data_IF_888372335834
#
_entry.id   IF_888372335834
#
_cell.length_a   1.000
_cell.length_b   1.000
_cell.length_c   1.000
_cell.angle_alpha   90.00
_cell.angle_beta   90.00
_cell.angle_gamma   90.00
#
_symmetry.space_group_name_H-M   'P 1'
#
loop_
_entity.id
_entity.type
_entity.pdbx_description
1 polymer ?
#
# COMPACT_ATOMS: atom_id res chain seq x y z
N UNK A 1 32.33 23.68 -31.75
CA UNK A 1 32.16 24.40 -30.00
C UNK A 1 33.06 23.84 -29.31
N UNK A 2 34.27 24.28 -28.58
CA UNK A 2 34.78 23.80 -27.16
C UNK A 2 33.87 24.04 -26.12
N UNK A 3 33.54 22.70 -24.95
CA UNK A 3 33.21 22.80 -24.11
C UNK A 3 34.16 23.31 -22.77
N UNK A 4 34.03 24.38 -22.19
CA UNK A 4 34.77 24.83 -21.41
C UNK A 4 35.25 23.88 -20.12
N UNK A 5 36.36 23.65 -19.35
CA UNK A 5 36.73 22.71 -18.50
C UNK A 5 36.74 23.27 -17.21
N UNK A 6 36.31 25.00 -16.89
CA UNK A 6 36.33 25.67 -15.95
C UNK A 6 35.38 25.34 -15.23
N UNK A 7 34.88 24.59 -13.87
CA UNK A 7 33.82 25.06 -13.13
C UNK A 7 33.18 26.04 -13.31
N UNK A 8 33.52 27.17 -12.80
CA UNK A 8 33.08 28.32 -13.04
C UNK A 8 32.02 28.47 -14.17
N UNK A 9 32.54 28.03 -15.50
CA UNK A 9 31.90 28.25 -16.53
C UNK A 9 30.07 27.10 -16.61
N UNK A 10 30.80 26.01 -15.65
CA UNK A 10 29.25 25.35 -15.46
C UNK A 10 28.18 25.64 -14.41
N UNK A 11 28.85 25.71 -12.94
CA UNK A 11 28.14 26.10 -11.98
C UNK A 11 27.96 27.55 -11.62
N UNK A 12 28.62 28.43 -12.43
CA UNK A 12 28.88 30.19 -11.65
C UNK A 12 29.23 29.67 -10.81
N UNK A 13 30.28 31.03 -9.99
CA UNK A 13 31.36 31.05 -9.15
C UNK A 13 30.46 30.87 -7.55
N UNK A 14 28.98 31.30 -7.44
CA UNK A 14 28.23 31.58 -6.42
C UNK A 14 28.08 30.64 -5.76
N UNK A 15 27.39 29.15 -6.59
CA UNK A 15 27.78 28.08 -6.21
C UNK A 15 28.57 27.06 -5.65
N UNK A 16 29.69 27.84 -5.56
CA UNK A 16 30.57 26.96 -5.30
C UNK A 16 31.76 27.27 -3.67
N UNK A 17 30.65 28.37 -3.58
CA UNK A 17 31.06 29.07 -2.23
C UNK A 17 30.58 28.07 -0.83
N UNK A 18 31.47 27.43 -0.44
CA UNK A 18 30.85 26.79 1.16
C UNK A 18 31.38 25.01 0.52
N UNK A 19 31.92 25.26 -0.66
CA UNK A 19 32.22 23.79 -0.91
C UNK A 19 34.02 23.28 -0.33
N UNK A 20 34.18 22.47 0.53
CA UNK A 20 35.41 22.03 0.62
C UNK A 20 36.60 21.75 -0.31
N UNK A 21 37.89 22.21 -0.25
CA UNK A 21 39.07 22.05 -1.14
C UNK A 21 38.76 20.37 -1.85
N UNK A 22 38.82 19.51 -1.06
CA UNK A 22 38.93 18.24 -1.51
C UNK A 22 37.22 18.29 -2.43
N UNK A 23 36.14 18.97 -2.01
CA UNK A 23 34.75 18.88 -3.01
C UNK A 23 34.98 19.48 -4.46
N UNK A 24 36.09 20.78 -4.04
CA UNK A 24 36.08 21.48 -5.48
C UNK A 24 36.60 20.86 -6.60
N UNK A 25 37.87 19.91 -5.88
CA UNK A 25 38.67 19.12 -6.82
C UNK A 25 38.09 18.17 -7.32
N UNK A 26 37.01 17.31 -6.83
CA UNK A 26 36.29 16.62 -7.34
C UNK A 26 35.20 16.36 -8.02
N UNK A 27 34.97 18.07 -7.89
CA UNK A 27 34.21 18.85 -8.69
C UNK A 27 34.67 18.75 -10.68
N UNK A 28 36.37 19.85 -9.85
CA UNK A 28 36.84 20.16 -11.28
C UNK A 28 37.35 18.51 -12.35
N UNK A 29 37.76 17.36 -11.25
CA UNK A 29 37.52 16.20 -12.20
C UNK A 29 36.69 15.71 -12.82
N UNK A 30 35.30 15.79 -12.55
CA UNK A 30 34.17 15.63 -12.84
C UNK A 30 33.58 16.76 -14.09
N UNK A 31 34.20 18.12 -14.25
CA UNK A 31 33.52 18.58 -15.15
C UNK A 31 34.56 18.41 -16.26
N UNK A 32 35.65 18.36 -15.99
CA UNK A 32 37.34 18.03 -17.12
C UNK A 32 36.50 16.79 -17.79
N UNK A 33 35.77 15.67 -16.69
CA UNK A 33 35.56 14.15 -17.59
C UNK A 33 34.23 14.63 -18.59
N UNK A 34 33.25 15.38 -18.23
CA UNK A 34 32.35 15.75 -19.27
C UNK A 34 32.86 16.35 -20.09
N UNK A 35 33.06 17.91 -20.52
CA UNK A 35 34.24 17.99 -21.20
C UNK A 35 35.03 17.06 -22.07
N UNK A 36 35.70 16.07 -21.74
CA UNK A 36 36.55 14.97 -22.59
C UNK A 36 35.69 14.20 -23.57
N UNK A 37 34.08 13.89 -22.99
CA UNK A 37 33.06 13.63 -23.68
C UNK A 37 32.15 14.33 -24.52
N UNK A 38 32.30 15.82 -24.02
CA UNK A 38 31.92 16.30 -24.94
C UNK A 38 29.72 16.35 -24.12
N UNK A 39 29.89 15.91 -23.34
CA UNK A 39 28.31 15.57 -22.57
C UNK A 39 27.95 16.99 -21.72
N UNK A 40 27.04 17.49 -21.95
CA UNK A 40 26.05 18.50 -20.78
C UNK A 40 25.45 18.22 -20.52
N UNK A 41 24.41 17.81 -20.81
CA UNK A 41 23.76 16.79 -19.42
C UNK A 41 24.09 15.29 -19.62
N UNK A 42 25.02 15.14 -18.19
CA UNK A 42 24.89 13.37 -17.91
C UNK A 42 24.49 12.37 -17.77
N UNK A 43 24.02 11.19 -18.42
CA UNK A 43 23.34 10.06 -18.20
C UNK A 43 23.86 9.51 -17.44
N UNK A 44 23.21 7.72 -17.17
CA UNK A 44 23.81 6.84 -16.60
C UNK A 44 25.18 6.30 -16.61
N UNK A 45 25.66 6.48 -18.12
CA UNK A 45 26.97 6.01 -18.65
C UNK A 45 28.10 6.48 -18.17
N UNK A 46 27.78 8.37 -17.88
CA UNK A 46 29.11 9.03 -17.76
C UNK A 46 28.98 8.87 -16.48
N UNK A 47 28.49 8.20 -15.17
CA UNK A 47 28.70 8.63 -14.25
C UNK A 47 29.09 6.90 -13.87
N UNK A 48 29.07 5.99 -14.31
CA UNK A 48 29.70 4.84 -14.70
C UNK A 48 31.14 4.73 -15.22
N UNK A 49 31.15 5.27 -16.06
CA UNK A 49 33.04 5.95 -16.33
C UNK A 49 33.30 6.91 -15.82
N UNK A 50 32.94 7.59 -14.45
CA UNK A 50 33.78 8.43 -13.94
C UNK A 50 34.33 7.72 -12.36
N UNK A 51 33.26 6.96 -11.88
CA UNK A 51 34.27 6.22 -10.83
C UNK A 51 33.33 4.90 -10.25
N UNK A 52 33.87 4.50 -9.42
CA UNK A 52 33.52 3.19 -8.41
C UNK A 52 32.51 4.10 -7.30
N UNK A 53 31.22 3.19 -6.49
CA UNK A 53 30.31 3.71 -5.60
C UNK A 53 30.85 4.40 -4.95
N UNK A 54 31.78 4.75 -4.28
CA UNK A 54 32.16 5.25 -3.00
C UNK A 54 32.47 6.77 -3.58
N UNK A 55 33.24 6.57 -5.34
CA UNK A 55 33.40 8.21 -5.77
C UNK A 55 32.18 8.43 -5.63
N UNK A 56 31.07 8.23 -6.45
CA UNK A 56 29.79 8.82 -6.84
C UNK A 56 28.65 9.19 -5.67
N UNK A 57 29.21 8.16 -4.57
CA UNK A 57 28.77 8.87 -3.04
C UNK A 57 29.20 10.02 -2.86
N UNK A 58 30.69 10.69 -3.09
CA UNK A 58 31.26 11.87 -2.59
C UNK A 58 30.91 12.65 -3.36
N UNK A 59 30.69 12.20 -4.91
CA UNK A 59 30.28 13.22 -6.35
C UNK A 59 28.69 13.56 -5.74
N UNK A 60 27.88 12.89 -5.93
CA UNK A 60 26.42 13.46 -5.49
C UNK A 60 26.25 14.39 -4.15
N UNK A 61 27.11 14.45 -3.43
CA UNK A 61 27.11 15.30 -1.96
C UNK A 61 27.33 16.77 -2.94
N UNK A 62 28.66 17.00 -3.67
CA UNK A 62 28.47 17.90 -4.12
C UNK A 62 27.92 18.60 -5.53
N UNK A 63 26.96 17.36 -6.09
CA UNK A 63 26.22 17.69 -7.21
C UNK A 63 25.08 18.31 -6.56
N UNK A 64 24.95 17.86 -5.46
CA UNK A 64 23.07 18.01 -4.72
C UNK A 64 23.69 19.65 -4.55
N UNK A 65 24.55 19.57 -3.87
CA UNK A 65 24.62 21.20 -3.77
C UNK A 65 24.70 22.84 -4.62
N UNK A 66 25.62 22.27 -6.22
CA UNK A 66 25.94 23.04 -7.50
C UNK A 66 25.13 22.58 -8.33
N UNK A 67 24.68 21.14 -8.62
CA UNK A 67 23.56 20.87 -9.75
C UNK A 67 23.15 19.87 -9.41
N UNK A 68 22.09 19.85 -8.82
CA UNK A 68 21.09 19.02 -7.92
C UNK A 68 20.58 18.30 -9.45
N UNK A 69 19.77 18.87 -10.89
CA UNK A 69 19.58 18.69 -11.56
C UNK A 69 20.18 17.40 -12.51
N UNK A 70 21.57 17.11 -12.10
CA UNK A 70 22.83 16.28 -12.57
C UNK A 70 22.29 14.55 -11.48
N UNK A 71 21.54 14.72 -10.44
CA UNK A 71 21.61 13.94 -9.43
C UNK A 71 20.57 12.49 -10.15
N UNK A 72 19.85 13.06 -10.85
CA UNK A 72 18.91 11.66 -11.03
C UNK A 72 19.73 10.72 -11.36
N UNK A 73 20.29 10.87 -12.56
CA UNK A 73 20.88 9.47 -13.53
C UNK A 73 21.93 8.81 -12.23
N UNK A 74 22.62 9.75 -11.35
CA UNK A 74 23.77 9.09 -10.65
C UNK A 74 22.94 8.47 -9.01
N UNK A 75 21.93 8.58 -9.02
CA UNK A 75 21.40 7.92 -7.77
C UNK A 75 21.02 6.74 -8.35
N UNK A 76 20.12 6.73 -9.71
CA UNK A 76 20.26 4.90 -9.92
C UNK A 76 21.62 4.27 -10.54
N UNK A 77 22.45 4.87 -10.88
CA UNK A 77 23.67 4.14 -11.22
C UNK A 77 24.56 3.91 -9.27
N UNK A 78 24.18 4.82 -8.38
CA UNK A 78 24.81 4.56 -6.91
C UNK A 78 23.96 3.32 -6.62
N UNK A 79 22.54 3.36 -6.97
CA UNK A 79 21.97 1.93 -6.54
C UNK A 79 21.67 0.80 -7.43
N UNK A 80 22.47 0.50 -8.19
CA UNK A 80 22.71 -0.61 -8.87
C UNK A 80 24.49 -0.78 -8.74
N UNK A 81 24.97 -0.79 -8.68
CA UNK A 81 26.45 -0.80 -7.94
C UNK A 81 25.92 -1.04 -6.72
N UNK A 82 25.64 -0.52 -5.65
CA UNK A 82 25.00 -1.06 -4.36
C UNK A 82 24.33 -1.98 -4.53
N UNK A 83 23.25 -2.61 -5.12
CA UNK A 83 23.00 -3.78 -5.38
C UNK A 83 24.00 -5.00 -5.91
N UNK A 84 24.75 -4.66 -6.93
CA UNK A 84 25.96 -5.43 -7.41
C UNK A 84 26.93 -5.88 -6.56
N UNK A 85 27.35 -5.16 -5.69
CA UNK A 85 28.56 -5.38 -4.46
C UNK A 85 27.96 -6.12 -3.40
N UNK A 86 26.03 -5.93 -3.03
CA UNK A 86 25.52 -6.63 -1.88
C UNK A 86 25.26 -8.18 -2.60
N UNK A 87 25.30 -8.41 -4.16
CA UNK A 87 24.85 -9.91 -4.49
C UNK A 87 26.28 -10.27 -4.37
N UNK A 88 27.17 -10.06 -4.47
CA UNK A 88 28.55 -10.73 -4.47
C UNK A 88 28.52 -11.17 -3.01
N UNK A 89 28.50 -10.49 -1.76
CA UNK A 89 28.44 -10.57 -0.48
C UNK A 89 27.34 -11.57 0.09
N UNK A 90 26.36 -11.72 -0.41
CA UNK A 90 24.79 -12.15 0.34
C UNK A 90 25.07 -13.44 -0.49
N UNK A 91 25.88 -14.19 0.28
CA UNK A 91 24.95 -16.19 0.44
C UNK A 91 23.93 -15.70 1.54
N UNK A 92 23.34 -14.51 1.20
CA UNK A 92 22.48 -14.57 2.16
C UNK A 92 21.43 -15.51 2.23
N UNK A 93 21.65 -16.85 3.20
CA UNK A 93 20.26 -17.02 4.14
C UNK A 93 19.60 -16.31 4.80
N UNK A 94 18.84 -15.83 3.85
CA UNK A 94 17.56 -14.44 3.80
C UNK A 94 16.91 -15.54 5.00
N UNK A 95 16.98 -15.28 6.35
CA UNK A 95 16.10 -15.54 7.61
C UNK A 95 14.12 -15.39 7.41
N UNK A 96 13.82 -16.13 7.08
CA UNK A 96 12.09 -15.66 6.66
C UNK A 96 11.65 -14.76 7.17
N UNK A 97 11.48 -13.84 6.45
CA UNK A 97 10.82 -12.83 6.82
C UNK A 97 9.64 -12.91 7.01
N UNK A 98 9.24 -13.03 8.08
CA UNK A 98 7.66 -13.33 9.17
C UNK A 98 7.84 -13.12 10.32
N UNK A 99 7.04 -12.52 10.84
CA UNK A 99 6.89 -12.93 12.74
C UNK A 99 7.30 -14.61 12.48
N UNK A 100 7.92 -14.86 13.94
CA UNK A 100 8.45 -16.25 14.20
C UNK A 100 7.17 -17.04 13.90
N UNK A 101 7.07 -18.06 13.34
CA UNK A 101 5.87 -19.32 13.36
C UNK A 101 5.55 -19.53 14.33
N UNK A 102 5.42 -18.79 15.85
CA UNK A 102 4.46 -18.99 16.57
C UNK A 102 3.54 -19.42 17.03
N UNK A 103 2.59 -19.10 15.31
CA UNK A 103 1.10 -19.82 15.23
C UNK A 103 0.98 -21.28 14.70
N UNK A 104 2.07 -21.51 13.91
CA UNK A 104 1.80 -22.75 12.68
C UNK A 104 3.57 -23.49 13.26
N UNK A 105 3.39 -24.81 12.72
CA UNK A 105 4.73 -25.51 12.91
C UNK A 105 5.14 -25.09 11.27
N UNK A 106 6.32 -25.26 11.18
CA UNK A 106 7.14 -25.27 9.76
C UNK A 106 6.15 -26.67 8.97
N UNK A 107 6.83 -25.75 7.39
CA UNK A 107 6.32 -26.48 6.50
C UNK A 107 6.48 -28.23 6.56
N UNK A 108 7.81 -28.63 6.68
CA UNK A 108 8.70 -30.12 7.01
C UNK A 108 8.21 -31.15 7.58
N UNK A 109 7.56 -30.07 9.00
CA UNK A 109 6.79 -30.68 10.11
C UNK A 109 5.22 -31.18 9.45
N UNK A 110 4.96 -31.03 8.77
CA UNK A 110 3.68 -31.34 8.36
C UNK A 110 3.51 -32.75 7.90
N UNK A 111 2.32 -33.22 9.05
CA UNK A 111 2.00 -34.62 7.95
C UNK A 111 2.33 -34.83 6.52
N UNK A 112 3.36 -36.19 6.27
CA UNK A 112 3.47 -36.57 4.97
C UNK A 112 2.42 -36.60 4.26
N UNK A 113 1.40 -36.91 4.36
CA UNK A 113 -0.32 -36.97 3.68
C UNK A 113 -0.36 -35.97 3.54
N UNK A 114 -0.38 -34.95 3.69
CA UNK A 114 -0.94 -33.67 3.62
C UNK A 114 -0.32 -32.58 2.71
N UNK A 115 1.35 -32.76 3.41
CA UNK A 115 2.10 -32.33 2.33
C UNK A 115 1.95 -32.85 0.84
N UNK A 116 1.75 -34.31 0.67
CA UNK A 116 1.47 -34.64 -0.49
C UNK A 116 0.48 -34.73 -1.54
N UNK A 117 -0.82 -33.98 -0.75
CA UNK A 117 -2.05 -32.98 -0.95
C UNK A 117 -2.18 -31.98 -1.43
N UNK A 118 -1.17 -31.41 -0.43
CA UNK A 118 -0.78 -30.18 -1.06
C UNK A 118 -0.24 -29.62 -2.13
N UNK A 119 0.92 -30.38 -2.56
CA UNK A 119 1.87 -30.55 -4.23
C UNK A 119 0.82 -30.71 -4.78
N UNK A 120 0.53 -31.72 -4.75
CA UNK A 120 -0.59 -32.00 -5.70
C UNK A 120 -1.71 -31.13 -6.41
N UNK A 121 -2.28 -30.91 -5.14
CA UNK A 121 -3.05 -29.28 -5.37
C UNK A 121 -2.49 -28.05 -6.13
N UNK A 122 -1.23 -28.05 -5.53
CA UNK A 122 -0.15 -26.99 -6.90
C UNK A 122 -0.30 -27.35 -8.37
N UNK A 123 0.31 -28.28 -8.25
CA UNK A 123 1.09 -28.97 -9.66
C UNK A 123 -0.80 -29.19 -10.39
N UNK A 124 -1.72 -29.89 -9.91
CA UNK A 124 -2.55 -29.25 -10.90
C UNK A 124 -3.35 -27.70 -11.10
N UNK A 125 -3.28 -26.93 -9.78
CA UNK A 125 -3.57 -25.60 -9.99
C UNK A 125 -2.60 -25.15 -10.96
N UNK A 126 -0.98 -25.05 -11.31
CA UNK A 126 -0.37 -24.82 -12.12
C UNK A 126 -0.80 -25.32 -13.47
N UNK A 127 -0.88 -26.36 -13.92
CA UNK A 127 -1.35 -27.10 -15.15
C UNK A 127 -2.87 -26.14 -15.63
N UNK A 128 -3.76 -26.13 -13.97
CA UNK A 128 -5.38 -25.37 -15.06
C UNK A 128 -4.93 -23.56 -15.37
N UNK A 129 -3.61 -23.20 -14.70
CA UNK A 129 -3.27 -21.92 -14.84
C UNK A 129 -2.65 -21.80 -16.18
N UNK A 130 -2.12 -22.58 -16.51
CA UNK A 130 -1.60 -23.51 -17.74
C UNK A 130 -2.55 -23.08 -19.11
N UNK A 131 -3.70 -23.55 -18.62
CA UNK A 131 -4.87 -23.52 -19.72
C UNK A 131 -4.93 -24.92 -19.97
N UNK A 132 -4.57 -25.99 -19.30
CA UNK A 132 -4.20 -27.86 -19.36
C UNK A 132 -5.82 -27.79 -18.79
N UNK A 133 -6.76 -28.76 -19.71
CA UNK A 133 -7.63 -29.20 -19.37
C UNK A 133 -7.48 -30.45 -18.31
N UNK A 134 -7.96 -30.14 -17.26
CA UNK A 134 -8.02 -31.28 -16.06
C UNK A 134 -8.96 -32.70 -16.21
N UNK A 135 -8.86 -33.44 -17.13
CA UNK A 135 -10.00 -34.75 -17.40
C UNK A 135 -10.06 -35.41 -16.44
N UNK A 136 -9.68 -35.97 -15.17
CA UNK A 136 -9.53 -36.21 -14.12
C UNK A 136 -9.60 -36.14 -12.63
N UNK A 137 -10.49 -35.86 -11.58
CA UNK A 137 -9.99 -35.84 -10.63
C UNK A 137 -10.68 -35.02 -10.09
N UNK A 138 -10.27 -34.30 -8.60
CA UNK A 138 -10.86 -33.35 -8.21
C UNK A 138 -10.26 -31.83 -8.90
N UNK A 139 -11.59 -30.93 -8.68
CA UNK A 139 -10.75 -29.45 -9.50
C UNK A 139 -9.94 -28.91 -8.33
N UNK A 140 -8.97 -28.54 -8.54
CA UNK A 140 -7.73 -27.66 -6.97
C UNK A 140 -8.40 -26.66 -7.34
N UNK A 141 -8.14 -25.68 -5.75
CA UNK A 141 -8.36 -24.46 -5.35
C UNK A 141 -7.10 -23.49 -6.62
N UNK A 142 -7.74 -22.46 -6.11
CA UNK A 142 -7.28 -21.29 -6.58
C UNK A 142 -5.39 -21.29 -6.01
N UNK A 143 -4.47 -21.06 -6.40
CA UNK A 143 -3.29 -20.97 -6.06
C UNK A 143 -3.41 -20.73 -4.81
N UNK A 144 -3.69 -19.34 -4.99
CA UNK A 144 -3.45 -18.34 -3.17
C UNK A 144 -4.33 -18.99 -2.25
N UNK A 145 -5.13 -20.09 -2.88
CA UNK A 145 -6.13 -20.63 -1.47
C UNK A 145 -5.28 -22.12 -1.18
N UNK A 146 -4.25 -22.31 -2.18
CA UNK A 146 -3.72 -23.06 -1.12
C UNK A 146 -2.86 -23.21 -0.29
N UNK A 147 -2.13 -21.92 -0.60
CA UNK A 147 -1.01 -21.15 0.49
C UNK A 147 -2.09 -21.31 2.17
N UNK A 148 -3.65 -20.49 1.35
CA UNK A 148 -4.32 -20.42 2.89
C UNK A 148 -4.53 -21.56 3.49
N UNK A 149 -4.39 -22.57 3.04
CA UNK A 149 -5.18 -24.00 3.19
C UNK A 149 -4.08 -24.22 4.11
N UNK A 150 -3.09 -24.58 3.70
CA UNK A 150 -1.26 -25.20 4.12
C UNK A 150 -1.01 -24.26 5.25
N UNK A 151 -1.13 -22.73 5.58
CA UNK A 151 -0.87 -22.48 6.77
C UNK A 151 -2.01 -23.06 7.79
N UNK A 152 -3.49 -22.80 7.22
CA UNK A 152 -4.37 -23.61 8.53
C UNK A 152 -3.82 -24.62 8.85
N UNK A 153 -3.62 -25.82 8.31
CA UNK A 153 -2.66 -27.30 8.50
C UNK A 153 -1.98 -27.03 9.14
N UNK A 154 -1.05 -25.81 8.91
CA UNK A 154 0.09 -26.15 9.83
C UNK A 154 -0.45 -25.38 11.25
N UNK A 155 -1.23 -24.69 11.36
CA UNK A 155 -1.98 -24.22 12.79
C UNK A 155 -2.76 -24.90 13.71
N UNK A 156 -3.59 -25.66 13.09
CA UNK A 156 -4.17 -27.13 13.11
C UNK A 156 -3.39 -28.35 13.95
N UNK A 157 -2.18 -28.25 13.22
CA UNK A 157 -1.00 -29.30 13.53
C UNK A 157 -0.30 -28.30 14.78
N UNK A 158 -0.15 -27.33 14.98
CA UNK A 158 1.05 -27.04 15.92
C UNK A 158 -0.29 -26.96 17.04
N UNK A 159 -1.93 -26.37 17.10
CA UNK A 159 -2.81 -26.77 18.15
C UNK A 159 -2.46 -28.34 18.68
N UNK A 160 -2.56 -29.80 17.81
CA UNK A 160 -2.87 -30.92 18.32
C UNK A 160 -1.61 -30.59 19.13
N UNK A 161 -0.22 -30.39 18.61
CA UNK A 161 0.82 -30.98 19.18
C UNK A 161 1.05 -29.92 20.60
N UNK A 162 0.56 -29.03 20.76
CA UNK A 162 0.32 -28.58 22.03
C UNK A 162 -0.51 -28.66 23.29
N UNK A 163 -0.91 -29.81 22.58
CA UNK A 163 -2.27 -30.16 23.07
C UNK A 163 -1.78 -31.97 23.54
N UNK A 164 -0.36 -32.45 22.94
CA UNK A 164 0.00 -33.84 23.23
C UNK A 164 -0.35 -34.51 22.41
N UNK A 165 -0.98 -34.43 21.61
CA UNK A 165 -1.75 -35.14 20.69
C UNK A 165 -1.18 -35.23 18.88
N UNK A 166 -0.63 -36.30 18.13
CA UNK A 166 -0.39 -36.49 17.07
C UNK A 166 -1.62 -35.60 15.98
N UNK A 167 -1.04 -34.72 15.09
CA UNK A 167 -1.75 -33.55 14.08
C UNK A 167 -3.12 -34.84 13.38
N UNK A 168 -4.06 -34.38 13.63
CA UNK A 168 -5.33 -34.69 13.11
C UNK A 168 -6.40 -33.74 12.28
N UNK A 169 -7.16 -33.87 11.80
CA UNK A 169 -8.63 -33.50 11.13
C UNK A 169 -9.72 -34.01 11.92
N UNK A 170 -10.12 -34.50 13.04
CA UNK A 170 -10.47 -35.06 13.56
C UNK A 170 -11.36 -33.63 14.30
N UNK A 171 -12.67 -33.91 15.10
CA UNK A 171 -13.34 -33.06 16.03
C UNK A 171 -12.47 -32.39 16.94
N UNK A 172 -11.94 -33.20 18.09
CA UNK A 172 -11.04 -32.67 18.72
C UNK A 172 -10.37 -32.02 17.99
N UNK A 173 -8.76 -31.87 17.43
CA UNK A 173 -8.28 -30.95 16.74
C UNK A 173 -8.89 -30.41 16.35
N UNK A 174 -10.09 -29.96 15.72
CA UNK A 174 -10.63 -28.95 15.45
C UNK A 174 -10.67 -27.93 16.42
N UNK A 175 -11.55 -28.45 17.46
CA UNK A 175 -12.43 -27.76 18.42
C UNK A 175 -10.77 -27.07 19.49
N UNK A 176 -9.91 -28.18 19.88
CA UNK A 176 -8.95 -27.22 20.20
C UNK A 176 -7.61 -25.82 19.89
N UNK A 177 -7.83 -26.29 18.20
CA UNK A 177 -7.75 -25.47 17.37
C UNK A 177 -8.29 -23.92 17.43
N UNK A 178 -10.01 -24.12 17.28
CA UNK A 178 -10.77 -23.31 17.38
C UNK A 178 -10.61 -22.49 18.81
N UNK A 179 -10.03 -23.40 19.75
CA UNK A 179 -10.12 -22.70 21.08
C UNK A 179 -9.23 -21.43 21.10
N UNK A 180 -7.85 -22.31 20.82
CA UNK A 180 -6.10 -21.26 20.75
C UNK A 180 -6.58 -20.23 19.46
N UNK A 181 -7.30 -19.94 19.08
CA UNK A 181 -7.72 -19.12 17.92
C UNK A 181 -8.67 -17.95 18.44
N UNK A 182 -9.45 -18.70 19.24
CA UNK A 182 -10.50 -17.44 20.49
C UNK A 182 -10.03 -16.65 21.51
N UNK A 183 -9.51 -17.91 21.96
CA UNK A 183 -8.21 -16.93 23.05
C UNK A 183 -7.12 -16.04 22.52
N UNK A 184 -7.13 -16.00 21.28
CA UNK A 184 -6.37 -15.00 20.68
C UNK A 184 -7.31 -13.63 19.83
N UNK A 185 -8.69 -13.92 20.03
CA UNK A 185 -9.51 -13.02 19.66
C UNK A 185 -9.71 -12.96 18.37
N UNK A 186 -9.58 -14.14 17.60
CA UNK A 186 -9.84 -13.99 15.92
C UNK A 186 -11.41 -14.04 15.56
N UNK A 187 -11.31 -13.15 15.13
CA UNK A 187 -13.01 -12.80 14.50
C UNK A 187 -13.23 -14.16 13.84
N UNK A 188 -15.03 -14.25 14.30
CA UNK A 188 -15.42 -15.03 13.15
C UNK A 188 -15.46 -15.13 11.89
N UNK A 189 -15.62 -14.18 11.38
CA UNK A 189 -15.21 -14.01 9.88
C UNK A 189 -14.01 -15.21 9.49
N UNK A 190 -12.95 -14.52 10.12
CA UNK A 190 -11.47 -15.00 9.56
C UNK A 190 -11.93 -16.81 10.08
N UNK A 191 -12.38 -17.24 11.01
CA UNK A 191 -12.72 -18.57 11.45
C UNK A 191 -13.36 -19.16 10.46
N UNK A 192 -14.53 -18.27 9.98
CA UNK A 192 -15.40 -18.71 9.29
C UNK A 192 -14.83 -19.70 7.95
N UNK A 193 -13.88 -18.57 7.54
CA UNK A 193 -12.91 -18.46 6.34
C UNK A 193 -12.38 -19.99 6.34
N UNK A 194 -11.18 -20.15 7.71
CA UNK A 194 -10.26 -21.27 8.18
C UNK A 194 -10.91 -22.61 7.75
N UNK A 195 -12.32 -22.35 8.29
CA UNK A 195 -13.14 -23.81 8.50
C UNK A 195 -13.50 -24.57 6.81
N UNK A 196 -13.85 -22.87 6.33
CA UNK A 196 -14.27 -23.68 4.91
C UNK A 196 -13.06 -24.17 3.69
N UNK A 197 -11.82 -23.89 4.26
CA UNK A 197 -10.56 -24.13 3.46
C UNK A 197 -10.02 -25.14 4.14
N UNK A 198 -10.35 -25.63 5.67
CA UNK A 198 -10.26 -27.10 6.02
C UNK A 198 -11.31 -28.05 5.26
N UNK A 199 -12.38 -27.91 5.30
CA UNK A 199 -13.70 -28.55 4.33
C UNK A 199 -13.46 -28.64 3.06
N UNK A 200 -12.72 -27.88 2.30
CA UNK A 200 -12.32 -27.87 0.91
C UNK A 200 -11.23 -28.95 0.56
N UNK A 201 -10.23 -28.52 1.51
CA UNK A 201 -9.25 -29.65 1.27
C UNK A 201 -9.76 -30.99 1.86
N UNK A 202 -10.02 -31.34 2.75
CA UNK A 202 -10.93 -32.96 3.15
C UNK A 202 -11.71 -33.05 1.74
N UNK A 203 -12.78 -32.24 0.92
CA UNK A 203 -13.37 -32.41 0.19
C UNK A 203 -12.40 -32.98 -1.41
N UNK A 204 -10.99 -32.31 -1.40
CA UNK A 204 -10.36 -32.48 -2.44
C UNK A 204 -9.57 -33.91 -1.83
N UNK A 205 -9.25 -34.64 -0.80
CA UNK A 205 -9.15 -35.75 -0.35
C UNK A 205 -9.76 -37.10 -0.45
N UNK A 206 -10.98 -36.66 -1.24
CA UNK A 206 -12.32 -37.51 -0.67
C UNK A 206 -12.71 -38.26 0.73
N UNK A 207 -12.60 -37.09 1.70
CA UNK A 207 -12.98 -37.31 2.90
C UNK A 207 -14.48 -37.58 2.90
N UNK A 208 -14.71 -38.15 3.95
CA UNK A 208 -16.85 -38.60 4.14
C UNK A 208 -17.25 -37.26 4.48
N UNK A 209 -18.12 -37.13 3.80
CA UNK A 209 -19.33 -35.41 4.25
C UNK A 209 -19.65 -35.39 5.27
N UNK A 210 -19.87 -36.12 6.26
CA UNK A 210 -20.65 -36.10 7.58
C UNK A 210 -19.68 -35.01 7.99
N UNK A 211 -18.15 -35.03 8.11
CA UNK A 211 -17.19 -33.59 8.72
C UNK A 211 -16.90 -32.74 7.94
N UNK A 212 -17.04 -32.58 6.70
CA UNK A 212 -17.00 -31.58 6.05
C UNK A 212 -18.40 -30.84 6.06
N UNK A 213 -19.52 -31.46 5.47
CA UNK A 213 -21.19 -30.43 6.34
C UNK A 213 -20.75 -30.17 7.84
N UNK A 214 -20.18 -30.69 8.64
CA UNK A 214 -20.22 -29.78 10.12
C UNK A 214 -18.79 -28.79 10.38
N UNK A 215 -18.05 -29.04 9.32
CA UNK A 215 -17.12 -27.82 9.68
C UNK A 215 -17.50 -26.32 8.56
N UNK A 216 -19.21 -27.00 7.56
CA UNK A 216 -19.07 -25.58 6.76
C UNK A 216 -20.70 -25.21 7.81
N UNK A 217 -21.50 -25.47 8.04
CA UNK A 217 -22.24 -25.57 9.01
C UNK A 217 -21.67 -25.08 10.54
N UNK A 218 -20.28 -24.88 10.82
CA UNK A 218 -19.97 -24.35 11.76
C UNK A 218 -19.37 -22.68 11.49
N UNK A 219 -18.96 -22.83 10.20
CA UNK A 219 -18.37 -21.62 9.11
C UNK A 219 -19.52 -21.17 8.89
N UNK A 220 -20.50 -21.71 9.04
CA UNK A 220 -21.43 -20.52 8.85
C UNK A 220 -21.79 -19.90 9.89
N UNK A 221 -22.20 -20.20 10.94
CA UNK A 221 -22.62 -19.77 12.42
C UNK A 221 -21.04 -18.58 12.95
N UNK A 222 -19.98 -18.82 12.76
CA UNK A 222 -19.31 -18.31 13.07
C UNK A 222 -18.92 -16.81 12.03
N UNK A 223 -19.18 -17.05 10.82
CA UNK A 223 -19.92 -16.22 9.82
C UNK A 223 -21.17 -15.34 10.08
N UNK A 224 -21.89 -15.53 10.45
CA UNK A 224 -23.00 -15.24 11.35
C UNK A 224 -22.85 -14.57 12.92
N UNK A 225 -21.93 -14.65 13.68
CA UNK A 225 -21.41 -14.15 14.72
C UNK A 225 -20.69 -13.04 14.41
N UNK A 226 -19.84 -13.21 13.28
CA UNK A 226 -18.63 -12.01 12.45
C UNK A 226 -19.34 -10.98 12.12
N UNK A 227 -20.35 -11.52 11.24
CA UNK A 227 -21.09 -10.34 10.59
C UNK A 227 -21.77 -9.30 11.36
N UNK A 228 -22.01 -9.99 12.98
CA UNK A 228 -22.83 -8.86 13.98
C UNK A 228 -21.82 -7.77 14.81
N UNK A 229 -20.43 -8.10 14.14
CA UNK A 229 -19.39 -7.31 14.56
C UNK A 229 -19.16 -6.76 13.91
N UNK A 230 -18.74 -4.99 14.18
CA UNK A 230 -17.91 -4.13 13.09
C UNK A 230 -16.78 -4.47 12.89
N UNK A 231 -16.77 -3.89 11.03
CA UNK A 231 -15.34 -4.36 10.70
C UNK A 231 -14.24 -3.51 11.29
N UNK A 232 -13.24 -3.88 11.36
CA UNK A 232 -12.27 -3.32 12.19
C UNK A 232 -11.83 -1.49 11.33
N UNK A 233 -11.59 -1.45 10.12
CA UNK A 233 -11.42 -0.49 9.30
C UNK A 233 -12.82 0.89 9.43
N UNK A 234 -13.87 0.40 9.62
CA UNK A 234 -14.70 1.26 10.18
C UNK A 234 -14.54 1.61 12.49
N UNK A 235 -14.43 0.93 12.70
CA UNK A 235 -14.15 0.84 14.11
C UNK A 235 -12.87 2.48 14.22
N UNK A 236 -11.47 1.83 13.30
CA UNK A 236 -10.69 2.58 13.25
C UNK A 236 -11.14 4.16 12.38
N UNK A 237 -11.71 3.97 11.94
CA UNK A 237 -12.33 5.65 10.91
C UNK A 237 -12.90 6.51 12.34
N UNK A 238 -13.97 5.62 12.90
CA UNK A 238 -14.30 6.16 13.96
C UNK A 238 -13.70 6.82 14.98
N UNK A 239 -12.75 6.16 15.55
CA UNK A 239 -11.43 6.70 16.27
C UNK A 239 -10.57 7.94 16.04
N UNK A 240 -10.03 7.80 14.56
CA UNK A 240 -9.34 8.82 14.09
C UNK A 240 -9.75 10.40 13.19
N UNK A 241 -11.21 9.86 12.78
CA UNK A 241 -11.63 10.64 12.28
C UNK A 241 -11.17 11.13 10.75
N UNK A 242 -9.88 10.42 10.10
CA UNK A 242 -9.82 10.68 8.83
C UNK A 242 -10.39 10.83 7.65
N UNK A 243 -10.22 11.57 7.07
CA UNK A 243 -10.97 13.06 5.86
C UNK A 243 -9.85 12.12 4.86
N UNK A 244 -10.42 12.66 3.31
CA UNK A 244 -9.75 12.57 2.36
C UNK A 244 -9.11 13.77 2.38
N UNK A 245 -8.86 14.99 3.10
CA UNK A 245 -8.04 15.72 3.14
C UNK A 245 -7.26 15.54 3.84
N UNK A 246 -7.03 15.25 4.76
CA UNK A 246 -5.97 14.55 5.83
C UNK A 246 -5.20 13.81 4.86
N UNK A 247 -5.71 12.92 4.06
CA UNK A 247 -4.48 11.81 3.91
C UNK A 247 -4.01 13.05 2.44
N UNK A 248 -4.82 13.75 1.94
CA UNK A 248 -3.87 14.78 0.54
C UNK A 248 -3.20 15.87 1.58
N UNK A 249 -3.15 15.99 2.53
CA UNK A 249 -2.42 17.09 3.11
C UNK A 249 -0.87 16.41 3.66
N UNK A 250 -1.16 14.97 4.12
CA UNK A 250 -0.59 13.85 4.43
C UNK A 250 0.91 13.92 3.27
N UNK A 251 0.22 13.66 1.65
CA UNK A 251 0.61 13.87 0.60
C UNK A 251 1.80 14.88 0.55
N UNK A 252 1.19 16.32 0.18
CA UNK A 252 1.57 17.38 0.41
C UNK A 252 3.16 17.75 1.35
N UNK A 253 2.33 17.59 3.00
CA UNK A 253 3.57 17.49 3.29
C UNK A 253 4.83 16.63 3.26
N UNK A 254 5.05 15.32 2.18
CA UNK A 254 5.65 14.32 2.08
C UNK A 254 6.60 15.08 0.44
N UNK A 255 5.58 15.68 0.04
CA UNK A 255 6.21 16.14 -1.09
C UNK A 255 7.32 17.15 -1.02
N UNK A 256 6.39 17.93 0.25
CA UNK A 256 7.33 19.11 0.55
C UNK A 256 8.98 18.60 1.21
N UNK A 257 9.02 17.33 1.86
CA UNK A 257 9.96 16.91 2.70
C UNK A 257 10.71 16.43 0.93
N UNK A 258 10.41 16.02 0.60
CA UNK A 258 10.86 14.96 -0.27
C UNK A 258 11.80 16.57 -0.96
N UNK A 259 11.10 17.54 -1.63
CA UNK A 259 12.02 19.11 -2.48
C UNK A 259 12.71 19.41 -1.73
N UNK A 260 12.72 19.45 0.02
CA UNK A 260 13.78 19.80 1.07
C UNK A 260 14.84 18.91 1.54
N UNK A 261 14.90 17.23 0.92
CA UNK A 261 15.34 16.31 1.42
C UNK A 261 16.86 16.91 0.09
N UNK A 262 17.77 16.19 0.43
CA UNK A 262 19.63 16.62 -0.44
C UNK A 262 19.17 15.76 -1.85
N UNK A 263 19.17 16.67 -2.89
CA UNK A 263 19.26 15.73 -4.19
C UNK A 263 20.05 14.95 -4.52
N UNK A 264 19.54 13.78 -5.31
CA UNK A 264 20.08 12.22 -5.87
C UNK A 264 20.29 10.83 -4.34
N UNK A 265 19.37 11.69 -3.37
CA UNK A 265 19.50 10.50 -2.01
C UNK A 265 18.15 9.53 -2.41
N UNK A 266 18.24 8.54 -1.95
CA UNK A 266 17.07 7.65 -2.03
C UNK A 266 16.20 8.19 -1.08
N UNK A 267 16.70 8.87 -0.35
CA UNK A 267 15.34 9.33 1.10
C UNK A 267 14.20 10.07 0.33
N UNK A 268 14.82 11.40 -0.57
CA UNK A 268 14.44 12.12 -1.31
C UNK A 268 12.98 11.74 -2.47
N UNK A 269 13.80 10.40 -2.96
CA UNK A 269 13.20 9.68 -4.02
C UNK A 269 12.01 8.77 -3.21
N UNK A 270 12.32 8.12 -2.01
CA UNK A 270 11.07 7.47 -1.41
C UNK A 270 10.41 8.17 -0.84
N UNK A 271 10.44 9.20 -0.30
CA UNK A 271 9.33 10.49 0.09
C UNK A 271 8.36 10.89 -1.00
N UNK A 272 9.08 10.95 -2.28
CA UNK A 272 8.42 11.31 -3.25
C UNK A 272 7.43 9.88 -3.84
N UNK A 273 7.92 8.73 -3.69
CA UNK A 273 7.08 7.50 -3.93
C UNK A 273 5.83 7.33 -2.99
N UNK A 274 6.05 7.83 -1.61
CA UNK A 274 4.95 7.93 -0.39
C UNK A 274 3.83 8.95 -1.01
N UNK A 275 4.69 10.29 -1.43
CA UNK A 275 3.86 11.72 -1.51
C UNK A 275 2.64 10.70 -2.97
N UNK A 276 3.34 10.28 -3.79
CA UNK A 276 2.59 9.81 -4.94
C UNK A 276 1.68 8.59 -4.94
N UNK A 277 1.82 7.90 -4.07
CA UNK A 277 0.99 7.11 -3.43
C UNK A 277 -0.31 7.18 -3.36
N UNK A 278 0.07 8.03 -1.82
CA UNK A 278 -1.48 8.70 -0.92
C UNK A 278 -2.14 9.78 -1.94
N UNK A 279 -1.53 10.80 -2.48
CA UNK A 279 -2.16 11.06 -3.67
C UNK A 279 -2.88 11.08 -4.98
N UNK A 280 -2.42 9.69 -5.40
CA UNK A 280 -2.93 8.84 -6.65
C UNK A 280 -3.85 7.72 -5.72
N UNK A 281 -3.92 7.17 -4.34
CA UNK A 281 -5.53 6.70 -3.73
C UNK A 281 -6.40 7.70 -3.30
N UNK A 282 -5.85 8.95 -3.49
CA UNK A 282 -6.96 9.92 -2.92
C UNK A 282 -7.77 10.00 -4.16
N UNK A 283 -7.19 10.31 -5.55
CA UNK A 283 -7.75 10.53 -6.48
C UNK A 283 -8.33 9.42 -7.22
N UNK A 284 -7.81 8.25 -7.39
CA UNK A 284 -8.67 6.83 -7.63
C UNK A 284 -8.39 5.95 -6.33
N UNK A 285 -9.01 5.46 -5.69
CA UNK A 285 -9.21 4.41 -4.90
C UNK A 285 -8.99 3.14 -5.01
N UNK A 286 -8.34 2.68 -6.34
CA UNK A 286 -8.28 1.12 -6.91
C UNK A 286 -7.52 0.65 -5.50
N UNK A 287 -7.70 -0.95 -5.87
CA UNK A 287 -7.23 -1.89 -4.99
C UNK A 287 -5.35 -1.72 -5.00
N UNK A 288 -5.17 -2.00 -3.96
CA UNK A 288 -3.18 -1.94 -3.59
C UNK A 288 -2.72 -3.49 -5.24
N UNK A 289 -4.08 -4.44 -5.18
CA UNK A 289 -3.20 -5.42 -6.30
C UNK A 289 -3.63 -4.66 -8.06
N UNK A 290 -4.44 -3.30 -8.15
CA UNK A 290 -4.46 -2.58 -9.43
C UNK A 290 -3.96 -1.81 -9.36
N UNK A 291 -3.78 -1.04 -8.27
CA UNK A 291 -2.39 0.48 -8.05
C UNK A 291 -0.90 0.02 -8.15
N UNK A 292 -0.35 -1.09 -8.07
CA UNK A 292 0.66 -1.68 -7.94
C UNK A 292 1.22 -1.60 -9.58
N UNK A 293 0.59 -2.07 -10.46
CA UNK A 293 0.46 -2.48 -11.47
C UNK A 293 0.36 -1.77 -12.49
N UNK A 294 0.36 -0.53 -12.11
CA UNK A 294 0.38 0.64 -13.54
C UNK A 294 1.45 0.88 -13.90
N UNK A 295 2.02 0.67 -15.43
CA UNK A 295 2.64 1.25 -16.24
C UNK A 295 2.65 2.72 -16.90
N UNK A 296 3.93 3.58 -16.72
CA UNK A 296 3.38 4.71 -17.36
C UNK A 296 3.57 4.31 -19.06
N UNK A 297 2.81 5.22 -19.69
CA UNK A 297 2.82 4.96 -20.95
C UNK A 297 1.55 3.74 -21.39
N UNK A 298 1.22 2.88 -20.84
CA UNK A 298 0.33 1.71 -20.72
C UNK A 298 -0.83 2.11 -20.02
N UNK A 299 -0.80 1.88 -19.30
CA UNK A 299 -2.16 1.72 -17.92
C UNK A 299 -2.17 3.50 -17.46
N UNK A 300 -0.82 3.75 -17.05
CA UNK A 300 -1.09 5.45 -16.45
C UNK A 300 0.00 6.45 -17.77
N UNK A 301 -0.84 7.14 -18.59
CA UNK A 301 -0.21 7.78 -19.37
C UNK A 301 -0.25 9.49 -18.82
N UNK A 302 0.76 9.90 -19.28
CA UNK A 302 1.27 11.86 -19.28
C UNK A 302 0.89 12.68 -20.31
N UNK A 303 0.24 13.23 -20.65
CA UNK A 303 -0.34 14.43 -21.74
C UNK A 303 0.00 15.38 -21.34
N UNK A 304 0.29 16.88 -22.40
CA UNK A 304 0.35 18.12 -21.31
C UNK A 304 -0.71 18.41 -20.30
N UNK A 305 -1.69 18.38 -20.27
CA UNK A 305 -2.81 19.08 -19.39
C UNK A 305 -2.56 18.27 -18.14
N UNK A 306 -1.91 17.08 -17.75
CA UNK A 306 -1.86 16.01 -16.79
C UNK A 306 -2.05 14.67 -17.31
N UNK A 307 -2.47 13.50 -16.31
CA UNK A 307 -2.31 12.21 -16.39
C UNK A 307 -3.79 11.89 -16.88
N UNK A 308 -3.86 10.81 -17.05
CA UNK A 308 -5.08 9.89 -17.15
C UNK A 308 -4.86 8.66 -16.77
N UNK A 309 -6.06 7.50 -16.92
CA UNK A 309 -5.61 6.30 -15.98
C UNK A 309 -6.67 5.25 -17.19
N UNK A 310 -6.16 4.19 -17.74
CA UNK A 310 -6.71 2.87 -18.65
C UNK A 310 -6.57 1.66 -18.16
N UNK A 311 -7.65 1.11 -17.20
CA UNK A 311 -6.55 -0.35 -17.21
C UNK A 311 -7.85 -1.38 -16.96
N UNK A 312 -7.59 -2.74 -16.51
CA UNK A 312 -8.26 -3.73 -16.24
C UNK A 312 -8.08 -3.96 -15.07
N UNK A 313 -9.19 -4.15 -14.22
CA UNK A 313 -9.16 -4.03 -12.72
C UNK A 313 -9.43 -5.40 -12.36
N UNK A 314 -8.40 -6.47 -11.81
CA UNK A 314 -8.31 -8.06 -11.70
C UNK A 314 -9.11 -8.40 -11.33
N UNK A 315 -9.72 -7.86 -10.33
CA UNK A 315 -10.90 -8.68 -9.55
C UNK A 315 -11.92 -8.76 -10.29
N UNK A 316 -12.45 -7.96 -11.20
CA UNK A 316 -14.12 -8.18 -11.90
C UNK A 316 -13.57 -7.98 -13.54
N UNK A 317 -12.58 -8.14 -14.09
CA UNK A 317 -11.89 -8.19 -15.32
C UNK A 317 -12.60 -7.63 -15.94
N UNK A 318 -13.03 -5.93 -15.41
CA UNK A 318 -13.83 -4.83 -16.07
C UNK A 318 -12.81 -3.49 -16.52
N UNK A 319 -12.80 -3.02 -17.52
CA UNK A 319 -12.56 -1.55 -18.04
C UNK A 319 -12.40 -0.65 -17.07
N UNK A 320 -11.60 0.40 -16.61
CA UNK A 320 -11.40 0.83 -15.87
C UNK A 320 -10.76 2.26 -16.15
N UNK A 321 -11.83 3.92 -16.53
CA UNK A 321 -10.93 4.78 -17.41
C UNK A 321 -11.44 5.86 -16.40
N UNK A 322 -10.24 6.63 -16.64
CA UNK A 322 -10.25 7.95 -15.91
C UNK A 322 -9.45 8.61 -16.78
N UNK A 323 -10.08 9.41 -17.95
CA UNK A 323 -9.60 10.39 -18.89
C UNK A 323 -8.90 11.43 -18.03
N UNK A 324 -8.57 11.92 -17.41
CA UNK A 324 -8.32 12.73 -16.72
C UNK A 324 -8.15 12.59 -15.24
N UNK A 325 -7.24 12.88 -14.21
CA UNK A 325 -6.49 12.66 -12.68
C UNK A 325 -6.34 14.17 -12.68
N UNK A 326 -7.32 14.44 -11.44
CA UNK A 326 -7.33 16.04 -10.81
C UNK A 326 -5.46 16.40 -11.42
N UNK A 327 -5.53 17.46 -11.79
CA UNK A 327 -4.56 18.50 -11.76
C UNK A 327 -3.24 18.73 -10.60
N UNK A 328 -4.21 18.61 -9.50
CA UNK A 328 -2.88 18.72 -8.22
C UNK A 328 -2.14 17.58 -7.95
N UNK A 329 -2.54 16.47 -8.36
CA UNK A 329 -1.91 15.03 -8.63
C UNK A 329 -0.65 15.31 -9.59
N UNK A 330 -0.90 16.00 -10.28
CA UNK A 330 0.39 16.09 -11.55
C UNK A 330 1.58 16.19 -11.01
N UNK A 331 1.98 17.14 -10.05
CA UNK A 331 3.20 17.45 -9.73
C UNK A 331 3.66 16.13 -8.98
N UNK A 332 3.05 15.82 -8.24
CA UNK A 332 3.57 14.21 -7.39
C UNK A 332 3.67 13.00 -8.66
N UNK A 333 3.17 13.11 -9.62
CA UNK A 333 3.51 11.86 -10.64
C UNK A 333 5.00 12.44 -11.45
N UNK A 334 4.68 13.77 -11.57
CA UNK A 334 6.38 14.44 -12.29
C UNK A 334 7.37 14.58 -11.43
N UNK A 335 7.45 14.78 -9.93
CA UNK A 335 7.89 14.44 -9.30
C UNK A 335 8.91 12.85 -9.56
N UNK A 336 8.12 11.77 -9.99
CA UNK A 336 8.20 10.56 -9.68
C UNK A 336 9.70 10.23 -11.24
N UNK A 337 9.11 11.47 -12.42
CA UNK A 337 10.10 10.87 -13.46
C UNK A 337 11.06 12.09 -13.05
N UNK A 338 10.65 13.63 -12.82
CA UNK A 338 12.42 14.48 -13.03
C UNK A 338 12.56 14.53 -12.21
N UNK A 339 12.71 13.78 -10.79
CA UNK A 339 13.80 13.53 -9.56
C UNK A 339 14.74 12.24 -10.37
N UNK A 340 14.45 11.83 -11.08
CA UNK A 340 15.49 10.10 -11.94
C UNK A 340 15.91 10.94 -13.25
N UNK A 341 14.68 11.89 -14.32
CA UNK A 341 15.43 12.47 -15.26
C UNK A 341 17.30 13.41 -15.45
N UNK A 342 17.95 13.19 -16.39
CA UNK A 342 18.89 14.43 -16.62
C UNK A 342 18.30 15.45 -17.19
N UNK A 343 18.71 16.66 -15.90
CA UNK A 343 18.67 17.93 -15.73
C UNK A 343 16.88 17.98 -15.28
N UNK A 344 16.66 17.26 -14.90
CA UNK A 344 15.41 17.70 -14.78
C UNK A 344 13.71 16.96 -16.01
N UNK A 345 14.26 17.08 -16.87
CA UNK A 345 13.71 17.07 -17.94
C UNK A 345 12.33 15.90 -18.06
N UNK A 346 11.27 15.96 -17.87
CA UNK A 346 10.00 15.01 -17.57
C UNK A 346 9.64 14.37 -18.73
N UNK A 347 9.83 14.96 -20.42
CA UNK A 347 9.66 14.07 -21.23
C UNK A 347 10.23 13.35 -21.88
N UNK A 348 11.44 13.46 -22.02
CA UNK A 348 12.88 12.29 -22.51
C UNK A 348 12.53 11.21 -21.12
N UNK A 349 12.49 11.52 -19.81
CA UNK A 349 12.82 10.70 -18.73
C UNK A 349 10.94 9.67 -18.63
N UNK A 350 9.98 10.12 -19.28
CA UNK A 350 8.66 10.09 -19.65
C UNK A 350 8.91 9.01 -21.07
N UNK A 351 9.31 9.26 -21.80
CA UNK A 351 9.29 8.88 -23.05
C UNK A 351 10.55 7.37 -22.58
N UNK A 352 11.48 7.64 -22.09
CA UNK A 352 12.69 6.45 -21.81
C UNK A 352 12.02 5.23 -20.26
N UNK A 353 10.58 5.71 -19.74
CA UNK A 353 10.15 5.11 -18.68
C UNK A 353 8.94 4.16 -19.44
N UNK A 354 8.09 4.86 -20.50
CA UNK A 354 6.98 4.09 -20.89
C UNK A 354 7.66 2.47 -20.85
N UNK A 355 6.48 1.88 -20.32
CA UNK A 355 6.31 0.59 -20.41
C UNK A 355 6.98 -0.24 -19.21
N UNK A 356 7.62 1.16 -18.07
CA UNK A 356 7.70 0.71 -17.14
C UNK A 356 6.94 0.55 -15.56
N UNK A 357 6.91 0.11 -14.68
CA UNK A 357 6.39 0.56 -13.12
C UNK A 357 5.84 1.23 -12.84
N UNK A 358 4.73 2.22 -12.42
CA UNK A 358 5.12 3.46 -11.80
C UNK A 358 5.85 3.84 -10.75
N UNK A 359 5.66 2.76 -9.80
CA UNK A 359 6.52 2.15 -8.31
C UNK A 359 7.48 1.92 -8.81
N UNK A 360 8.54 2.25 -8.75
CA UNK A 360 9.52 1.41 -8.88
C UNK A 360 10.87 2.63 -7.99
N UNK A 361 11.92 1.90 -7.31
CA UNK A 361 13.32 2.19 -6.70
C UNK A 361 14.13 2.36 -7.72
N UNK A 362 14.00 1.66 -8.69
CA UNK A 362 15.04 1.12 -9.86
C UNK A 362 14.79 1.37 -11.07
N UNK A 363 14.45 3.50 -11.53
CA UNK A 363 14.37 3.63 -12.50
C UNK A 363 13.48 2.85 -13.10
N UNK A 364 12.19 2.03 -12.72
CA UNK A 364 11.16 1.11 -13.94
C UNK A 364 11.81 -0.32 -13.87
N UNK A 365 13.17 -0.99 -13.42
CA UNK A 365 13.42 -2.36 -13.44
C UNK A 365 12.80 -3.15 -13.33
N UNK A 366 12.36 -3.01 -11.92
CA UNK A 366 11.99 -3.95 -10.49
C UNK A 366 10.14 -2.64 -10.26
N UNK A 367 9.09 -3.58 -10.17
CA UNK A 367 8.13 -2.45 -9.22
C UNK A 367 8.05 -3.10 -7.97
N UNK A 368 7.74 -2.00 -7.46
CA UNK A 368 7.26 -2.58 -5.79
C UNK A 368 6.44 -3.09 -5.84
N UNK A 369 6.45 -4.29 -4.74
CA UNK A 369 5.40 -5.23 -4.18
C UNK A 369 4.01 -4.72 -3.70
N UNK A 370 2.93 -5.35 -4.43
CA UNK A 370 1.66 -4.75 -3.76
C UNK A 370 1.83 -4.20 -2.47
N UNK A 371 2.32 -5.03 -1.21
CA UNK A 371 2.56 -4.84 -0.04
C UNK A 371 2.61 -3.55 0.79
N UNK A 372 4.05 -2.92 -0.10
CA UNK A 372 4.78 -1.62 -0.35
C UNK A 372 3.66 -1.03 0.13
N UNK A 373 2.39 -0.76 -0.87
CA UNK A 373 1.76 0.35 -1.13
C UNK A 373 0.80 0.10 0.64
N UNK A 374 0.67 -0.74 1.10
CA UNK A 374 -0.35 -0.57 2.60
C UNK A 374 1.13 -0.23 3.35
N UNK A 375 2.06 -0.74 3.41
CA UNK A 375 3.14 -0.21 4.40
C UNK A 375 3.46 1.37 4.36
N UNK A 376 3.54 2.32 3.05
CA UNK A 376 3.59 3.17 3.19
C UNK A 376 2.11 4.18 3.82
N UNK A 377 0.91 3.23 3.64
CA UNK A 377 -0.12 3.61 4.30
C UNK A 377 -0.24 3.40 5.98
N UNK A 378 0.23 2.32 6.29
CA UNK A 378 0.86 1.94 8.07
C UNK A 378 1.43 3.08 8.39
N UNK A 379 2.69 3.44 7.54
CA UNK A 379 3.76 4.81 7.96
C UNK A 379 2.92 5.77 8.49
N UNK A 380 2.31 6.30 7.19
CA UNK A 380 1.79 7.51 7.50
C UNK A 380 0.39 8.12 7.74
N UNK A 381 -0.62 6.80 7.58
CA UNK A 381 -2.15 7.18 8.16
C UNK A 381 -2.13 5.75 9.16
N UNK A 382 -1.69 5.31 9.42
CA UNK A 382 -1.47 4.67 10.62
C UNK A 382 -2.62 3.23 10.47
N UNK A 383 -3.25 2.67 9.00
CA UNK A 383 -3.85 1.94 8.85
C UNK A 383 -3.74 1.32 7.18
N UNK A 384 -3.71 0.21 6.69
CA UNK A 384 -3.72 -0.03 5.19
C UNK A 384 -4.44 0.62 4.27
N UNK A 385 -3.87 0.68 3.07
CA UNK A 385 -4.48 1.53 1.65
C UNK A 385 -6.08 1.41 1.87
N UNK A 386 -6.55 0.28 1.79
CA UNK A 386 -7.91 -0.16 1.99
C UNK A 386 -9.12 1.02 2.31
N UNK A 387 -8.39 1.24 3.60
CA UNK A 387 -8.86 2.51 3.85
C UNK A 387 -9.83 4.06 3.65
N UNK A 388 -9.10 3.76 2.07
CA UNK A 388 -9.45 5.24 1.38
C UNK A 388 -10.23 4.75 0.64
N UNK A 389 -11.07 3.81 0.35
CA UNK A 389 -12.41 2.97 -0.48
C UNK A 389 -13.41 3.41 0.54
N UNK A 390 -12.94 3.52 1.98
CA UNK A 390 -13.82 3.51 2.50
C UNK A 390 -14.34 4.73 2.92
N UNK A 391 -13.56 5.30 3.16
CA UNK A 391 -13.55 7.19 3.43
C UNK A 391 -14.57 7.78 2.14
N UNK A 392 -13.79 7.25 1.02
CA UNK A 392 -14.97 7.62 -0.33
C UNK A 392 -16.31 7.32 0.05
N UNK A 393 -16.73 6.14 0.39
CA UNK A 393 -17.84 6.05 0.73
C UNK A 393 -18.71 6.58 1.42
N UNK A 394 -18.59 6.37 2.50
CA UNK A 394 -18.60 7.32 3.69
C UNK A 394 -18.86 8.91 3.11
N UNK A 395 -18.22 9.41 2.76
CA UNK A 395 -18.39 10.76 2.36
C UNK A 395 -18.78 11.10 0.55
N UNK A 396 -19.20 10.36 -0.06
CA UNK A 396 -20.35 9.52 -0.71
C UNK A 396 -21.48 9.36 -0.43
N UNK A 397 -21.66 9.00 0.76
CA UNK A 397 -23.42 9.08 1.22
C UNK A 397 -23.90 10.04 2.47
N UNK A 398 -22.52 11.23 2.93
CA UNK A 398 -22.87 12.20 3.83
C UNK A 398 -23.34 13.18 2.78
N UNK A 399 -23.10 13.48 1.15
CA UNK A 399 -23.55 14.47 0.75
C UNK A 399 -24.59 14.39 -0.09
N UNK A 400 -24.87 13.32 -0.76
CA UNK A 400 -26.09 13.29 -2.01
C UNK A 400 -25.89 11.94 -2.09
N UNK A 401 -27.06 11.40 -2.69
CA UNK A 401 -27.62 9.85 -3.21
C UNK A 401 -26.88 10.09 -4.60
N UNK A 402 -26.38 10.62 -5.12
CA UNK A 402 -25.69 10.68 -6.48
C UNK A 402 -24.06 10.68 -6.59
N UNK A 403 -23.64 11.34 -5.31
CA UNK A 403 -22.36 10.95 -4.72
C UNK A 403 -21.91 9.58 -4.67
N UNK A 404 -22.78 8.72 -3.98
CA UNK A 404 -22.81 7.02 -4.33
C UNK A 404 -22.28 6.41 -5.71
N UNK A 405 -22.52 7.27 -5.91
CA UNK A 405 -22.58 6.23 -8.14
C UNK A 405 -21.04 6.65 -7.81
N UNK A 406 -20.86 8.25 -7.91
CA UNK A 406 -18.93 8.67 -7.73
C UNK A 406 -18.47 7.98 -7.20
N UNK A 407 -18.66 7.61 -6.16
CA UNK A 407 -17.89 6.71 -5.35
C UNK A 407 -17.83 5.08 -6.03
N UNK A 408 -18.64 5.01 -6.68
CA UNK A 408 -18.74 3.00 -7.08
C UNK A 408 -17.70 3.64 -8.08
N UNK A 409 -18.11 4.48 -9.17
CA UNK A 409 -17.38 4.82 -10.18
C UNK A 409 -15.69 4.74 -10.09
N UNK A 410 -15.43 5.61 -8.95
CA UNK A 410 -13.69 6.00 -8.95
C UNK A 410 -13.59 4.73 -8.31
N UNK A 411 -13.95 4.01 -7.10
CA UNK A 411 -13.48 3.01 -6.60
C UNK A 411 -13.57 1.40 -7.21
N UNK A 412 -14.25 1.72 -8.82
CA UNK A 412 -14.22 0.53 -9.98
C UNK A 412 -15.03 -0.22 -9.49
N UNK A 413 -16.28 0.08 -8.94
CA UNK A 413 -17.39 -1.10 -8.19
C UNK A 413 -18.99 -1.38 -9.13
N UNK A 414 -19.17 -2.23 -9.37
CA UNK A 414 -20.11 -2.29 -10.06
C UNK A 414 -21.30 -3.03 -9.32
N UNK A 415 -21.09 -3.20 -8.29
CA UNK A 415 -22.05 -4.26 -7.30
C UNK A 415 -23.07 -3.65 -6.82
N UNK A 416 -24.36 -4.15 -7.00
CA UNK A 416 -25.59 -3.58 -6.38
C UNK A 416 -24.96 -4.24 -4.37
N UNK A 417 -24.79 -5.17 -4.14
CA UNK A 417 -24.37 -5.51 -3.10
C UNK A 417 -23.46 -4.52 -2.35
N UNK A 418 -22.59 -4.08 -2.96
CA UNK A 418 -21.50 -3.39 -2.63
C UNK A 418 -22.02 -2.07 -2.09
N UNK A 419 -22.84 -1.58 -2.85
CA UNK A 419 -23.59 -0.55 -2.66
C UNK A 419 -24.59 -0.26 -1.87
N UNK A 420 -24.92 -1.76 -1.54
CA UNK A 420 -26.18 -1.64 -0.44
C UNK A 420 -25.72 -1.78 1.00
N UNK A 421 -24.46 -2.26 1.04
CA UNK A 421 -23.63 -2.36 2.55
C UNK A 421 -23.29 -0.65 2.64
N UNK A 422 -22.82 -0.07 2.30
CA UNK A 422 -22.04 1.10 2.31
C UNK A 422 -23.36 1.75 2.82
N UNK A 423 -24.04 1.83 1.75
CA UNK A 423 -25.65 2.68 2.05
C UNK A 423 -26.14 2.41 3.40
N UNK A 424 -26.77 1.02 3.60
CA UNK A 424 -26.96 0.67 5.22
C UNK A 424 -26.49 1.38 6.28
N UNK A 425 -24.72 1.53 6.15
CA UNK A 425 -24.17 1.77 7.14
C UNK A 425 -23.69 2.73 7.41
N UNK A 426 -23.96 3.74 6.49
CA UNK A 426 -23.54 5.10 6.99
C UNK A 426 -24.72 5.51 6.71
N UNK A 427 -26.01 5.08 6.79
CA UNK A 427 -27.45 5.39 7.31
C UNK A 427 -27.53 5.26 8.90
N UNK A 428 -26.93 4.19 9.33
CA UNK A 428 -26.69 3.88 10.58
C UNK A 428 -25.82 5.33 11.20
N UNK A 429 -24.91 5.55 10.33
CA UNK A 429 -23.87 6.55 10.77
C UNK A 429 -24.27 8.05 11.39
N UNK A 430 -25.01 8.45 10.16
CA UNK A 430 -25.34 9.52 9.81
C UNK A 430 -26.91 9.88 11.20
N UNK A 431 -27.62 8.69 11.33
CA UNK A 431 -28.82 9.00 12.48
C UNK A 431 -28.20 9.08 13.76
N UNK A 432 -26.85 8.18 13.79
CA UNK A 432 -26.31 8.45 15.11
C UNK A 432 -25.46 9.84 15.56
N UNK A 433 -24.62 10.32 14.24
CA UNK A 433 -24.24 11.60 14.40
C UNK A 433 -25.62 12.93 14.57
N UNK A 434 -26.34 13.02 13.86
CA UNK A 434 -27.31 13.63 13.54
C UNK A 434 -28.35 13.57 15.29
N UNK A 435 -28.46 12.32 16.15
CA UNK A 435 -28.74 11.84 17.23
C UNK A 435 -28.11 12.92 18.38
N UNK A 436 -26.45 12.69 18.01
CA UNK A 436 -25.61 12.91 19.18
C UNK A 436 -25.53 14.22 18.98
N UNK A 437 -25.72 15.31 17.48
CA UNK A 437 -25.60 17.04 17.60
C UNK A 437 -26.92 16.94 18.23
N UNK A 438 -28.04 16.65 18.10
CA UNK A 438 -29.74 16.94 18.63
C UNK A 438 -29.57 16.92 19.98
N UNK A 439 -28.52 16.02 21.26
CA UNK A 439 -28.34 15.81 22.17
C UNK A 439 -27.45 16.91 22.53
N UNK A 440 -26.56 16.98 21.86
CA UNK A 440 -25.62 18.34 22.45
C UNK A 440 -26.22 19.47 22.41
N UNK A 441 -26.97 19.67 20.87
CA UNK A 441 -28.11 20.80 21.31
C UNK A 441 -29.05 20.76 22.65
N UNK A 442 -29.50 20.32 22.71
CA UNK A 442 -30.97 20.09 24.00
C UNK A 442 -30.09 20.43 25.39
N UNK A 443 -28.89 19.63 25.62
CA UNK A 443 -27.56 19.66 26.50
C UNK A 443 -27.31 21.40 26.81
N UNK A 444 -26.65 21.92 25.61
CA UNK A 444 -26.58 23.32 25.83
C UNK A 444 -27.91 24.55 26.33
N UNK A 445 -28.91 23.83 25.31
CA UNK A 445 -30.39 24.37 25.56
C UNK A 445 -30.55 24.49 27.72
N UNK A 446 -30.75 23.28 27.59
CA UNK A 446 -30.89 22.96 29.15
C UNK A 446 -29.70 23.66 30.02
N UNK A 447 -28.79 23.93 29.88
CA UNK A 447 -27.64 24.48 30.32
C UNK A 447 -27.64 26.17 30.63
N UNK A 448 -28.51 26.83 29.38
CA UNK A 448 -29.06 27.94 29.18
C UNK A 448 -30.09 28.50 30.15
N UNK A 449 -31.20 27.38 30.20
CA UNK A 449 -32.31 27.82 30.87
C UNK A 449 -32.28 27.42 32.33
N UNK A 450 -31.45 26.50 32.59
CA UNK A 450 -30.79 26.32 33.73
C UNK A 450 -30.08 27.98 34.79
N UNK A 451 -29.36 28.12 33.54
CA UNK A 451 -28.82 29.85 33.91
C UNK A 451 -29.36 30.79 34.16
N UNK A 452 -30.74 30.72 33.20
CA UNK A 452 -31.29 31.78 33.14
C UNK A 452 -32.11 31.73 34.79
N UNK A 453 -32.84 30.58 34.59
CA UNK A 453 -33.05 30.60 35.91
C UNK A 453 -32.70 31.06 37.38
N UNK A 454 -31.69 30.67 37.24
CA UNK A 454 -30.30 30.99 38.25
C UNK A 454 -30.33 32.33 38.47
N UNK A 455 -30.69 32.97 37.88
CA UNK A 455 -30.25 34.92 37.46
C UNK A 455 -31.31 34.90 38.10
N UNK A 456 -33.01 34.71 37.43
CA UNK A 456 -34.15 35.15 38.05
C UNK A 456 -34.34 34.95 39.56
N UNK A 457 -33.65 33.76 40.04
CA UNK A 457 -34.42 33.52 41.47
C UNK A 457 -32.82 34.61 42.83
N UNK A 458 -32.18 35.23 41.69
CA UNK A 458 -31.28 35.82 41.99
C UNK A 458 -31.69 37.69 42.28
N UNK A 459 -32.67 37.41 41.33
CA UNK A 459 -33.18 38.95 41.34
C UNK A 459 -34.58 39.17 42.14
N UNK A 460 -34.92 37.80 42.46
CA UNK A 460 -36.22 37.56 43.33
C UNK A 460 -35.89 38.01 44.77
N UNK A 461 -34.37 37.86 45.00
CA UNK A 461 -33.91 38.09 46.05
C UNK A 461 -34.38 39.16 47.04
N UNK A 462 -35.43 39.26 47.61
CA UNK A 462 -36.43 40.61 48.49
C UNK A 462 -34.72 41.60 48.98
N UNK A 463 -34.74 42.49 48.10
CA UNK A 463 -33.84 43.93 48.62
C UNK A 463 -34.41 44.12 50.22
N UNK A 464 -33.48 43.69 50.66
CA UNK A 464 -33.92 43.93 52.22
C UNK A 464 -34.19 45.27 52.38
N UNK A 465 -35.39 45.30 53.36
CA UNK A 465 -35.93 46.45 53.95
C UNK A 465 -34.73 46.76 55.17
N UNK A 466 -34.34 48.28 54.52
CA UNK A 466 -33.35 49.07 55.25
C UNK A 466 -34.25 49.85 56.76
#
# INVERSE_FOLDING_TARGET
MSISKDPQDWFGASRLNGLSEPDRARLARWTAHLAAHGVKAPRAEDFRSFGKLSTLERLRRVLGLVAPEQCGPLRHVISELGRAKRAGRSQATGAPRGPDLVLAIPRDDLRADWHATLDDMRDRAKRRDAGLLLLSGPTPPASSMIGDIEYVLRAVSKACIGAGRSPTLDKQAILSWLAREDARGRRGTGLALQLRLIAGFLAYRGEKKKLITRLESLAGDYARRGRKLRKRKFQWLDQHGTTIGEVWDIAEALREESLQAPAGTARRYRLALHAAVLALSVNMPLRIGDLHRLRIGHEICRSNTGWSVQTRLSKTDLEYDLPALWPESTPFLDALLTLEAAGGALWPEYDRRRGTPLFSETGGDTALTADWISDVFYEHVGTGQHIMRTIWHQLAYESDRDLTWMSLALCGQTGARTKREYRERNALGRTVRAGRQSLKGRRKQALLEARLADCKMRDQSPSGTH
#
